data_IF_500019914151
#
_entry.id   IF_500019914151
#
_cell.length_a   1.000
_cell.length_b   1.000
_cell.length_c   1.000
_cell.angle_alpha   90.00
_cell.angle_beta   90.00
_cell.angle_gamma   90.00
#
_symmetry.space_group_name_H-M   'P 1'
#
loop_
_entity.id
_entity.type
_entity.pdbx_description
1 polymer ?
#
# COMPACT_ATOMS: atom_id res chain seq x y z
N UNK A 1 6.45 -13.46 -3.33
CA UNK A 1 8.08 -14.34 -3.75
C UNK A 1 8.87 -13.70 -4.89
N UNK A 2 8.58 -12.93 -5.69
CA UNK A 2 9.35 -12.52 -6.96
C UNK A 2 10.75 -11.76 -6.60
N UNK A 3 10.25 -10.81 -5.59
CA UNK A 3 11.29 -10.42 -4.86
C UNK A 3 12.45 -10.33 -3.79
N UNK A 4 11.52 -11.46 -2.80
CA UNK A 4 12.29 -12.12 -1.71
C UNK A 4 12.67 -13.43 -1.95
N UNK A 5 12.34 -14.34 -2.91
CA UNK A 5 13.36 -15.66 -3.50
C UNK A 5 12.76 -16.37 -2.05
N UNK A 6 14.10 -17.17 -1.47
CA UNK A 6 13.21 -17.99 -0.40
C UNK A 6 13.58 -17.27 0.78
N UNK A 7 14.21 -15.82 0.80
CA UNK A 7 14.14 -14.96 2.15
C UNK A 7 12.77 -14.43 2.88
N UNK A 8 13.33 -15.17 4.57
CA UNK A 8 11.85 -14.68 5.04
C UNK A 8 11.74 -13.15 5.59
N UNK A 9 12.27 -12.01 4.98
CA UNK A 9 11.87 -10.92 4.54
C UNK A 9 11.21 -10.42 3.04
N UNK A 10 10.05 -9.90 3.04
CA UNK A 10 9.80 -9.50 1.91
C UNK A 10 10.79 -8.40 0.84
N UNK A 11 11.88 -7.79 1.71
CA UNK A 11 12.69 -6.88 1.02
C UNK A 11 13.81 -7.46 1.59
N UNK A 12 14.89 -8.23 1.59
CA UNK A 12 15.93 -8.84 1.87
C UNK A 12 17.30 -7.86 1.47
N UNK A 13 18.24 -7.57 2.37
CA UNK A 13 19.73 -7.04 1.92
C UNK A 13 19.93 -7.64 0.53
N UNK A 14 20.29 -6.94 -0.56
CA UNK A 14 21.10 -8.00 -1.42
C UNK A 14 22.49 -8.29 -0.88
N UNK A 15 22.98 -8.09 -0.29
CA UNK A 15 24.19 -8.50 0.68
C UNK A 15 23.95 -10.00 1.20
N UNK A 16 23.37 -10.14 2.12
CA UNK A 16 22.85 -11.11 3.33
C UNK A 16 21.12 -11.43 3.23
N UNK A 17 20.67 -12.56 2.75
CA UNK A 17 19.50 -12.70 2.66
C UNK A 17 18.82 -12.99 3.60
N UNK A 18 19.55 -13.50 4.84
CA UNK A 18 18.87 -13.28 5.93
C UNK A 18 18.62 -12.03 6.56
N UNK A 19 19.03 -10.97 6.49
CA UNK A 19 19.10 -9.70 6.82
C UNK A 19 17.93 -8.93 5.47
N UNK A 20 17.20 -7.91 6.41
CA UNK A 20 16.83 -6.54 5.78
C UNK A 20 17.27 -5.49 4.79
N UNK A 21 16.22 -4.92 4.00
CA UNK A 21 17.06 -4.54 3.39
C UNK A 21 17.30 -2.85 4.15
N UNK A 22 18.43 -2.13 4.02
CA UNK A 22 18.64 -1.05 4.95
C UNK A 22 17.51 0.15 4.98
N UNK A 23 17.56 1.23 5.35
CA UNK A 23 16.81 2.42 5.08
C UNK A 23 17.77 3.06 4.26
N UNK A 24 18.99 3.45 4.69
CA UNK A 24 19.87 3.67 3.29
C UNK A 24 19.85 3.27 2.17
N UNK A 25 19.34 2.45 1.77
CA UNK A 25 18.88 1.36 0.59
C UNK A 25 18.29 2.24 0.42
N UNK A 26 16.82 2.32 1.07
CA UNK A 26 15.59 2.80 0.42
C UNK A 26 15.69 4.35 0.33
N UNK A 27 16.83 5.10 0.68
CA UNK A 27 16.80 6.62 0.23
C UNK A 27 17.79 6.73 -0.80
N UNK A 28 18.38 5.88 -1.44
CA UNK A 28 19.47 5.44 -2.24
C UNK A 28 18.34 5.34 -3.42
N UNK A 29 17.46 4.59 -3.70
CA UNK A 29 16.40 3.60 -4.42
C UNK A 29 15.58 5.51 -4.87
N UNK A 30 15.04 5.88 -3.59
CA UNK A 30 14.24 7.27 -4.13
C UNK A 30 15.30 8.11 -4.72
N UNK A 31 15.99 8.48 -4.09
CA UNK A 31 17.42 9.63 -4.78
C UNK A 31 17.59 9.26 -5.98
N UNK A 32 17.74 8.07 -6.68
CA UNK A 32 17.85 7.53 -7.93
C UNK A 32 17.16 7.41 -8.74
N UNK A 33 15.88 7.75 -8.18
CA UNK A 33 14.69 7.91 -9.55
C UNK A 33 14.54 9.26 -9.81
N UNK A 34 14.80 10.30 -8.90
CA UNK A 34 14.67 11.76 -9.18
C UNK A 34 16.08 11.79 -9.81
N UNK A 35 16.97 11.49 -9.76
CA UNK A 35 18.21 11.85 -10.36
C UNK A 35 17.82 11.22 -12.41
N UNK A 36 17.26 10.48 -12.35
CA UNK A 36 17.10 9.66 -13.82
C UNK A 36 15.60 10.48 -14.50
N UNK A 37 14.90 11.15 -13.29
CA UNK A 37 14.16 11.86 -13.94
C UNK A 37 14.23 13.25 -14.22
N UNK A 38 15.38 13.75 -13.94
CA UNK A 38 16.24 14.97 -14.35
C UNK A 38 16.21 15.13 -15.28
N UNK A 39 17.48 13.71 -15.68
CA UNK A 39 17.90 13.72 -16.81
C UNK A 39 16.72 12.81 -17.98
N UNK A 40 15.92 12.97 -17.48
CA UNK A 40 14.49 12.38 -19.04
C UNK A 40 13.86 13.93 -18.59
N UNK A 41 14.30 15.26 -18.06
CA UNK A 41 13.37 16.44 -18.15
C UNK A 41 11.82 15.93 -17.54
N UNK A 42 12.03 15.22 -16.85
CA UNK A 42 10.16 14.77 -16.24
C UNK A 42 10.06 15.75 -14.53
N UNK A 43 9.52 16.22 -14.21
CA UNK A 43 9.32 17.32 -13.24
C UNK A 43 8.77 16.81 -12.05
N UNK A 44 9.73 15.72 -11.52
CA UNK A 44 9.86 15.17 -10.78
C UNK A 44 10.59 15.96 -8.92
N UNK A 45 9.93 16.21 -8.07
CA UNK A 45 10.56 17.16 -6.77
C UNK A 45 10.97 15.64 -6.19
N UNK A 46 11.84 16.09 -5.11
CA UNK A 46 12.82 15.19 -4.07
C UNK A 46 11.58 14.80 -3.31
N UNK A 47 11.44 12.82 -3.22
CA UNK A 47 10.62 12.95 -2.47
C UNK A 47 11.34 11.51 -1.22
N UNK A 48 10.41 11.13 -0.36
CA UNK A 48 11.07 10.27 0.77
C UNK A 48 10.29 8.85 0.97
N UNK A 49 10.70 7.67 1.28
CA UNK A 49 9.63 6.71 1.41
C UNK A 49 8.57 7.14 2.21
N UNK A 50 8.20 7.97 3.08
CA UNK A 50 7.56 8.48 3.61
C UNK A 50 6.22 9.11 3.13
N UNK A 51 6.63 9.79 2.50
CA UNK A 51 5.61 10.39 1.46
C UNK A 51 5.06 9.55 0.09
N UNK A 52 6.10 7.99 -0.07
CA UNK A 52 4.91 7.32 -0.70
C UNK A 52 4.47 6.88 0.31
N UNK A 53 4.49 6.41 1.15
CA UNK A 53 3.51 6.05 2.19
C UNK A 53 2.01 6.77 2.74
N UNK A 54 2.22 7.90 2.79
CA UNK A 54 1.46 9.40 2.83
C UNK A 54 0.70 9.55 1.62
N UNK A 55 1.16 9.78 0.38
CA UNK A 55 0.13 9.37 -1.27
C UNK A 55 -0.93 8.39 -1.12
N UNK A 56 0.15 7.02 -0.76
CA UNK A 56 -0.78 5.69 -0.49
C UNK A 56 -2.11 5.72 0.38
N UNK A 57 -1.89 6.52 1.09
CA UNK A 57 -2.99 6.51 2.18
C UNK A 57 -4.11 7.59 1.81
N UNK A 58 -3.58 8.88 1.24
CA UNK A 58 -4.25 9.97 0.81
C UNK A 58 -5.68 8.75 -0.13
N UNK A 59 -4.50 8.83 -1.24
CA UNK A 59 -5.34 7.93 -2.06
C UNK A 59 -6.25 7.36 -2.28
N UNK A 60 -5.79 5.80 -1.61
CA UNK A 60 -7.10 5.05 -0.85
C UNK A 60 -8.52 5.72 0.42
N UNK A 61 -7.80 6.76 0.55
CA UNK A 61 -9.06 7.58 1.48
C UNK A 61 -10.24 8.05 0.50
N UNK A 62 -9.32 8.63 -0.56
CA UNK A 62 -10.31 9.45 -1.66
C UNK A 62 -10.81 8.48 -2.52
N UNK A 63 -10.19 7.45 -2.79
CA UNK A 63 -11.13 6.60 -3.56
C UNK A 63 -12.27 5.88 -2.76
N UNK A 64 -12.12 6.00 -1.03
CA UNK A 64 -13.23 5.71 -0.51
C UNK A 64 -13.31 4.37 0.10
N UNK A 65 -11.86 3.84 0.32
CA UNK A 65 -12.06 2.50 1.10
C UNK A 65 -11.96 2.85 2.89
N UNK A 66 -12.06 2.19 3.20
CA UNK A 66 -12.67 2.00 4.90
C UNK A 66 -11.38 2.35 5.35
N UNK A 67 -11.27 3.51 6.17
CA UNK A 67 -10.03 4.02 6.98
C UNK A 67 -9.80 3.30 7.72
N UNK A 68 -10.53 2.44 8.66
CA UNK A 68 -9.72 1.39 9.47
C UNK A 68 -8.76 0.14 8.86
N UNK A 69 -9.06 -0.04 7.82
CA UNK A 69 -8.16 -1.14 6.44
C UNK A 69 -6.81 -0.28 6.02
N UNK A 70 -6.99 1.11 6.37
CA UNK A 70 -5.62 1.93 5.78
C UNK A 70 -4.99 1.68 6.80
N UNK A 71 -5.46 2.10 8.22
CA UNK A 71 -4.43 2.38 9.54
C UNK A 71 -4.48 1.10 9.98
N UNK A 72 -4.72 0.32 9.89
CA UNK A 72 -4.57 -1.29 9.97
C UNK A 72 -3.15 -1.99 9.37
N UNK A 73 -2.93 -1.08 7.99
CA UNK A 73 -1.98 -1.65 6.93
C UNK A 73 -0.93 -0.86 7.03
N UNK A 74 -1.19 0.32 8.11
CA UNK A 74 -0.29 1.20 8.03
C UNK A 74 0.75 0.97 9.35
N UNK A 75 0.18 0.10 10.23
CA UNK A 75 0.31 -0.21 11.54
C UNK A 75 0.49 1.01 12.57
N UNK A 76 -0.10 1.61 12.08
CA UNK A 76 -1.08 3.01 13.31
C UNK A 76 -1.93 2.14 14.41
N UNK A 77 -1.37 2.38 15.59
CA UNK A 77 -1.73 1.87 16.42
C UNK A 77 -2.44 2.84 17.67
N UNK A 78 -3.74 3.48 17.29
CA UNK A 78 -4.24 4.55 17.93
C UNK A 78 -4.97 4.18 19.27
N UNK A 79 -3.65 3.76 20.28
CA UNK A 79 -4.48 3.43 21.42
C UNK A 79 -4.70 4.44 22.70
N UNK A 80 -4.72 5.68 22.19
CA UNK A 80 -5.49 7.23 22.25
C UNK A 80 -6.79 7.43 22.34
N UNK A 81 -7.62 6.99 21.41
CA UNK A 81 -9.06 6.96 20.84
C UNK A 81 -9.67 5.62 21.15
N UNK A 82 -10.52 6.55 21.79
CA UNK A 82 -11.92 4.95 22.55
C UNK A 82 -11.87 3.75 20.98
N UNK A 83 -12.27 4.59 19.97
CA UNK A 83 -11.92 3.64 18.62
C UNK A 83 -10.73 2.82 18.77
N UNK A 84 -9.54 2.83 18.64
CA UNK A 84 -8.56 2.32 18.72
C UNK A 84 -8.57 1.21 19.82
N UNK A 85 -9.36 1.66 21.17
CA UNK A 85 -9.33 1.01 22.51
C UNK A 85 -10.47 -0.70 22.40
N UNK A 86 -11.67 0.03 21.75
CA UNK A 86 -12.62 -0.78 21.26
C UNK A 86 -12.81 -1.65 20.07
N UNK A 87 -12.21 -1.54 18.93
CA UNK A 87 -11.89 -1.73 17.74
C UNK A 87 -10.48 -2.84 18.15
N UNK A 88 -10.78 -4.41 17.78
CA UNK A 88 -9.82 -5.50 18.13
C UNK A 88 -9.78 -5.88 16.08
N UNK A 89 -10.83 -5.05 15.57
CA UNK A 89 -10.42 -6.47 14.33
C UNK A 89 -9.74 -6.40 13.36
N UNK A 90 -8.86 -7.33 13.05
CA UNK A 90 -8.03 -7.21 11.98
C UNK A 90 -8.15 -6.87 10.72
N UNK A 91 -9.70 -7.15 9.95
CA UNK A 91 -10.12 -6.86 8.87
C UNK A 91 -9.22 -7.77 7.41
N UNK A 92 -8.53 -8.78 7.69
CA UNK A 92 -7.89 -9.53 7.22
C UNK A 92 -8.29 -9.34 5.63
N UNK A 93 -8.96 -9.99 5.40
CA UNK A 93 -9.33 -9.91 3.64
C UNK A 93 -9.95 -8.96 3.01
N UNK A 94 -10.95 -7.99 4.33
CA UNK A 94 -11.16 -6.67 3.02
C UNK A 94 -9.53 -6.25 3.02
N UNK A 95 -8.32 -6.14 4.10
CA UNK A 95 -7.22 -5.15 3.89
C UNK A 95 -6.31 -6.21 2.75
N UNK A 96 -6.52 -7.18 2.28
CA UNK A 96 -6.33 -8.02 1.44
C UNK A 96 -6.83 -7.87 0.05
N UNK A 97 -8.29 -7.58 0.02
CA UNK A 97 -8.52 -6.69 -1.13
C UNK A 97 -8.56 -5.48 -1.56
N UNK A 98 -8.41 -4.70 -0.60
CA UNK A 98 -8.09 -3.24 -0.67
C UNK A 98 -6.34 -3.21 -1.27
N UNK A 99 -5.44 -3.99 -1.09
CA UNK A 99 -4.04 -3.93 -1.21
C UNK A 99 -3.83 -4.56 -2.56
N UNK A 100 -4.90 -5.10 -3.25
CA UNK A 100 -5.13 -5.81 -4.41
C UNK A 100 -5.48 -5.23 -5.68
N UNK A 101 -6.55 -4.50 -4.73
CA UNK A 101 -7.12 -3.37 -6.10
C UNK A 101 -5.99 -2.29 -5.80
N UNK A 102 -5.17 -2.29 -5.34
CA UNK A 102 -4.45 -0.62 -5.35
C UNK A 102 -3.48 -1.17 -5.85
N UNK A 103 -2.97 -2.58 -5.89
CA UNK A 103 -1.89 -2.77 -6.89
C UNK A 103 -2.47 -3.12 -8.40
N UNK A 104 -3.64 -3.25 -8.51
CA UNK A 104 -4.38 -3.21 -9.86
C UNK A 104 -4.51 -1.82 -10.65
N UNK A 105 -4.72 -0.44 -9.11
CA UNK A 105 -4.37 0.82 -9.85
C UNK A 105 -3.05 1.16 -10.59
N UNK A 106 -2.03 0.60 -9.61
CA UNK A 106 -0.66 1.15 -9.92
C UNK A 106 -0.30 0.76 -11.86
N UNK A 107 -0.56 -0.72 -11.42
CA UNK A 107 -0.34 -1.62 -12.67
C UNK A 107 -1.06 -0.60 -13.59
N UNK A 108 -2.60 -0.08 -13.90
CA UNK A 108 -3.33 0.54 -14.69
C UNK A 108 -2.65 1.93 -15.19
N UNK A 109 -1.60 2.89 -13.78
CA UNK A 109 -1.36 4.05 -14.18
C UNK A 109 0.37 3.59 -14.77
N UNK A 110 0.97 2.88 -14.93
CA UNK A 110 2.03 2.35 -15.25
C UNK A 110 1.49 1.89 -16.90
N UNK A 111 0.78 1.34 -17.22
CA UNK A 111 0.14 0.86 -18.37
C UNK A 111 -0.37 1.94 -19.15
N UNK A 112 -0.57 3.30 -18.28
CA UNK A 112 -1.24 4.27 -18.94
C UNK A 112 -3.32 3.72 -19.29
N UNK A 113 -3.44 2.68 -18.87
CA UNK A 113 -5.23 2.30 -18.57
C UNK A 113 -5.59 2.91 -17.93
N UNK A 114 -6.99 3.32 -17.62
CA UNK A 114 -8.11 3.77 -16.92
C UNK A 114 -7.97 2.27 -15.55
N UNK A 115 -8.28 2.34 -14.33
CA UNK A 115 -9.05 1.60 -13.90
C UNK A 115 -9.91 2.12 -12.48
N UNK A 116 -10.95 1.39 -12.57
CA UNK A 116 -11.77 1.49 -11.40
C UNK A 116 -12.39 0.32 -10.41
N UNK A 117 -11.39 0.68 -9.01
CA UNK A 117 -11.47 -0.08 -8.08
C UNK A 117 -12.93 -0.48 -7.85
N UNK A 118 -12.82 -1.73 -7.00
CA UNK A 118 -14.17 -2.24 -6.07
C UNK A 118 -13.74 -1.94 -4.71
N UNK A 119 -14.97 -1.19 -3.77
CA UNK A 119 -14.47 -1.12 -2.36
C UNK A 119 -14.81 -2.12 -1.46
N UNK A 120 -15.63 -3.07 -2.05
CA UNK A 120 -15.75 -4.35 -1.71
C UNK A 120 -15.31 -5.67 -1.92
N UNK A 121 -14.98 -6.52 -0.80
CA UNK A 121 -14.27 -7.69 -1.28
C UNK A 121 -15.82 -8.69 -1.91
N UNK A 122 -15.44 -9.16 -3.10
CA UNK A 122 -16.70 -10.27 -4.00
C UNK A 122 -18.00 -10.98 -2.79
N UNK A 123 -17.71 -10.92 -1.77
CA UNK A 123 -18.14 -12.05 -0.72
C UNK A 123 -18.31 -11.19 0.03
N UNK A 124 -18.88 -9.60 0.26
CA UNK A 124 -18.85 -8.47 1.33
C UNK A 124 -20.05 -8.51 0.30
N UNK A 125 -20.19 -8.34 -1.29
CA UNK A 125 -20.70 -7.58 -2.03
C UNK A 125 -22.42 -8.33 -2.28
N UNK A 126 -22.05 -9.61 -1.71
CA UNK A 126 -23.31 -11.22 -2.27
C UNK A 126 -24.16 -10.77 -1.40
N UNK A 127 -23.34 -10.59 0.70
CA UNK A 127 -24.25 -10.29 1.36
C UNK A 127 -24.85 -9.11 1.65
N UNK A 128 -24.47 -8.02 0.75
CA UNK A 128 -25.69 -6.77 1.20
C UNK A 128 -26.48 -7.12 0.07
N UNK A 129 -26.25 -7.48 -1.05
CA UNK A 129 -27.70 -8.08 -1.88
C UNK A 129 -28.73 -8.97 -1.14
N UNK A 130 -28.35 -9.98 -0.78
CA UNK A 130 -29.46 -10.66 0.36
C UNK A 130 -29.70 -10.20 1.67
N UNK A 131 -29.58 -9.11 1.81
CA UNK A 131 -29.76 -8.67 3.34
C UNK A 131 -30.51 -7.67 2.50
N UNK A 132 -30.99 -7.60 1.29
CA UNK A 132 -32.07 -6.38 0.67
C UNK A 132 -33.34 -7.13 0.12
N UNK A 133 -33.84 -8.10 0.58
CA UNK A 133 -34.71 -8.96 -0.02
C UNK A 133 -35.48 -9.41 1.42
#
# INVERSE_FOLDING_TARGET
>A
KICAGNSRYLLPSRYDADAPMSRATFNRITYSVVEQAKKEGLPLEAFTVHDLRRTGSTLLNELGFNRDWIEKCLAHEDNRSSRGVYNKAEYEPQRRHMLQEWANIIDAWVEGRRYAPTLFPPAMQLAALDATI
#
